data_IF_512071928819
#
_entry.id   IF_512071928819
#
_cell.length_a   1.000
_cell.length_b   1.000
_cell.length_c   1.000
_cell.angle_alpha   90.00
_cell.angle_beta   90.00
_cell.angle_gamma   90.00
#
_symmetry.space_group_name_H-M   'P 1'
#
loop_
_entity.id
_entity.type
_entity.pdbx_description
1 polymer ?
#
# COMPACT_ATOMS: atom_id res chain seq x y z
N UNK A 1 22.23 10.45 -11.82
CA UNK A 1 22.33 11.49 -10.48
C UNK A 1 21.27 10.81 -9.83
N UNK A 2 21.90 10.53 -8.39
CA UNK A 2 20.92 9.83 -7.42
C UNK A 2 19.94 10.61 -6.66
N UNK A 3 18.86 10.47 -6.71
CA UNK A 3 17.66 11.81 -6.44
C UNK A 3 17.90 11.43 -4.78
N UNK A 4 18.57 12.70 -4.24
CA UNK A 4 18.45 12.61 -2.77
C UNK A 4 17.52 12.19 -2.22
N UNK A 5 17.46 10.95 -1.27
CA UNK A 5 16.91 9.99 -0.42
C UNK A 5 15.26 11.21 0.39
N UNK A 6 14.15 11.50 -0.24
CA UNK A 6 13.51 12.09 1.03
C UNK A 6 13.47 11.39 2.35
N UNK A 7 13.84 12.97 3.43
CA UNK A 7 13.84 12.66 4.43
C UNK A 7 12.49 12.03 5.24
N UNK A 8 12.29 10.65 5.82
CA UNK A 8 11.12 10.06 5.92
C UNK A 8 11.31 10.41 7.66
N UNK A 9 10.17 10.66 7.99
CA UNK A 9 10.14 10.62 9.57
C UNK A 9 8.88 9.58 9.58
N UNK A 10 9.30 8.85 10.46
CA UNK A 10 8.17 7.90 11.24
C UNK A 10 7.56 7.89 12.21
N UNK A 11 5.92 7.97 12.35
CA UNK A 11 5.00 8.04 13.07
C UNK A 11 4.53 6.82 13.80
N UNK A 12 4.62 6.19 14.64
CA UNK A 12 3.70 5.42 15.29
C UNK A 12 2.15 5.53 15.49
N UNK A 13 1.21 5.12 15.19
CA UNK A 13 -0.19 5.63 15.90
C UNK A 13 -0.70 4.09 16.56
N UNK A 14 0.08 3.89 16.83
CA UNK A 14 -0.48 2.56 18.52
C UNK A 14 -0.81 3.54 19.17
N UNK A 15 -0.43 5.14 19.75
CA UNK A 15 -1.10 5.57 20.78
C UNK A 15 -3.09 6.15 20.35
N UNK A 16 -3.32 6.14 18.93
CA UNK A 16 -4.18 6.37 18.57
C UNK A 16 -5.68 5.53 19.09
N UNK A 17 -6.50 6.32 20.29
CA UNK A 17 -7.72 5.35 20.63
C UNK A 17 -8.86 4.98 19.93
N UNK A 18 -8.62 6.23 19.07
CA UNK A 18 -9.82 5.77 17.91
C UNK A 18 -9.62 5.83 16.17
N UNK A 19 -10.49 5.33 15.50
CA UNK A 19 -10.77 5.76 14.28
C UNK A 19 -11.68 6.11 13.79
N UNK A 20 -11.26 7.86 13.54
CA UNK A 20 -12.78 8.98 13.35
C UNK A 20 -11.94 9.99 11.83
N UNK A 21 -12.98 10.43 11.64
CA UNK A 21 -12.45 11.20 10.20
C UNK A 21 -11.50 12.43 11.09
N UNK A 22 -11.68 13.13 11.71
CA UNK A 22 -10.90 14.43 12.35
C UNK A 22 -9.36 13.80 12.53
N UNK A 23 -9.07 12.31 12.86
CA UNK A 23 -7.99 11.76 12.73
C UNK A 23 -7.17 11.45 11.31
N UNK A 24 -8.13 11.27 10.97
CA UNK A 24 -8.04 11.00 9.08
C UNK A 24 -7.16 12.55 8.35
N UNK A 25 -8.22 13.28 8.79
CA UNK A 25 -8.14 14.75 8.45
C UNK A 25 -6.30 15.65 9.22
N UNK A 26 -6.53 15.15 9.94
CA UNK A 26 -5.17 15.71 11.41
C UNK A 26 -3.60 14.50 10.42
N UNK A 27 -4.19 13.71 10.17
CA UNK A 27 -2.95 12.73 9.37
C UNK A 27 -2.59 13.35 8.08
N UNK A 28 -3.84 13.56 7.33
CA UNK A 28 -3.69 14.01 5.96
C UNK A 28 -2.92 16.24 6.10
N UNK A 29 -3.60 16.31 6.74
CA UNK A 29 -2.65 17.93 7.11
C UNK A 29 -1.31 18.03 7.22
N UNK A 30 -0.86 16.71 8.26
CA UNK A 30 0.68 16.72 8.46
C UNK A 30 1.43 15.92 7.57
N UNK A 31 0.88 14.96 6.67
CA UNK A 31 1.61 14.25 5.49
C UNK A 31 1.46 15.94 4.58
N UNK A 32 0.53 16.50 4.09
CA UNK A 32 0.83 17.72 3.12
C UNK A 32 1.77 18.56 3.88
N UNK A 33 1.73 19.15 5.15
CA UNK A 33 3.03 20.19 5.91
C UNK A 33 4.43 19.57 5.53
N UNK A 34 4.06 18.14 5.77
CA UNK A 34 5.82 17.31 5.59
C UNK A 34 6.61 17.31 4.47
N UNK A 35 5.16 17.61 2.84
CA UNK A 35 5.60 17.31 1.75
C UNK A 35 5.87 18.93 1.25
N UNK A 36 5.14 19.89 1.65
CA UNK A 36 5.53 21.34 1.48
C UNK A 36 7.01 21.69 1.93
N UNK A 37 7.46 20.74 2.71
CA UNK A 37 8.88 20.53 3.59
C UNK A 37 9.97 19.88 2.80
N UNK A 38 9.51 18.89 1.96
CA UNK A 38 10.78 18.50 1.01
C UNK A 38 10.42 16.83 2.20
N UNK A 39 9.92 16.41 2.72
CA UNK A 39 9.58 15.63 3.86
C UNK A 39 8.47 14.54 3.50
N UNK A 40 8.62 13.09 4.04
CA UNK A 40 7.77 12.46 3.72
C UNK A 40 7.49 11.62 5.25
N UNK A 41 6.41 11.54 5.64
CA UNK A 41 5.73 11.01 6.89
C UNK A 41 5.53 8.98 6.53
N UNK A 42 5.93 8.25 7.09
CA UNK A 42 5.60 6.83 7.24
C UNK A 42 4.62 6.79 8.61
N UNK A 43 3.35 5.90 8.17
CA UNK A 43 2.74 6.06 9.61
C UNK A 43 2.63 4.11 9.72
N UNK A 44 2.84 3.67 10.89
CA UNK A 44 3.12 2.58 11.31
C UNK A 44 2.28 2.09 12.75
N UNK A 45 1.66 1.24 12.52
CA UNK A 45 1.11 0.08 13.88
C UNK A 45 -0.55 1.32 14.16
N UNK A 46 -0.70 1.53 12.66
CA UNK A 46 -2.22 2.19 12.35
C UNK A 46 -3.49 1.02 12.88
N UNK A 47 -4.09 0.82 13.43
CA UNK A 47 -5.13 0.00 13.80
C UNK A 47 -6.29 -0.32 12.66
N UNK A 48 -6.51 -1.72 12.85
CA UNK A 48 -7.09 -2.03 11.58
C UNK A 48 -8.36 -1.04 10.93
N UNK A 49 -8.77 -0.59 12.01
CA UNK A 49 -10.22 0.35 11.50
C UNK A 49 -10.05 1.57 11.18
N UNK A 50 -8.53 2.10 11.79
CA UNK A 50 -8.07 3.45 10.96
C UNK A 50 -7.74 3.24 9.12
N UNK A 51 -7.30 1.91 8.84
CA UNK A 51 -6.93 1.59 8.01
C UNK A 51 -8.21 1.57 6.60
N UNK A 52 -8.74 1.01 7.48
CA UNK A 52 -9.94 0.88 6.60
C UNK A 52 -11.01 2.17 6.19
N UNK A 53 -11.08 2.88 7.32
CA UNK A 53 -11.49 4.65 7.16
C UNK A 53 -10.63 5.21 5.90
N UNK A 54 -9.52 5.16 6.35
CA UNK A 54 -8.55 5.83 5.64
C UNK A 54 -8.70 5.52 4.07
N UNK A 55 -8.72 3.89 3.82
CA UNK A 55 -8.99 3.03 2.46
C UNK A 55 -10.34 3.53 1.97
N UNK A 56 -11.29 3.72 2.69
CA UNK A 56 -12.93 4.36 2.53
C UNK A 56 -12.89 5.49 2.27
N UNK A 57 -11.33 6.43 2.56
CA UNK A 57 -11.36 7.98 2.42
C UNK A 57 -10.69 8.17 0.46
N UNK A 58 -9.85 7.03 0.39
CA UNK A 58 -9.56 6.81 -0.88
C UNK A 58 -7.81 7.52 -0.63
N UNK A 59 -7.57 8.28 0.38
CA UNK A 59 -6.11 8.45 1.28
C UNK A 59 -5.07 7.63 1.43
N UNK A 60 -5.31 6.07 0.85
CA UNK A 60 -4.40 5.11 1.27
C UNK A 60 -3.02 5.14 1.09
N UNK A 61 -3.25 5.76 -0.57
CA UNK A 61 -1.77 6.30 -1.35
C UNK A 61 -1.07 7.38 -0.68
N UNK A 62 -1.64 8.70 -0.47
CA UNK A 62 -1.45 10.06 0.57
C UNK A 62 -0.65 9.62 1.42
N UNK A 63 -1.68 8.76 2.47
CA UNK A 63 -1.01 8.67 3.81
C UNK A 63 -0.04 7.68 3.73
N UNK A 64 0.33 6.82 3.24
CA UNK A 64 1.06 5.71 3.04
C UNK A 64 0.91 4.66 4.33
N UNK A 65 -0.06 4.62 4.57
CA UNK A 65 -0.03 3.44 5.91
C UNK A 65 -0.08 2.16 5.61
N UNK A 66 1.05 1.79 5.88
CA UNK A 66 1.39 0.50 5.24
C UNK A 66 0.03 -0.97 5.40
N UNK A 67 -0.16 -1.39 4.08
CA UNK A 67 -1.30 -2.37 3.85
C UNK A 67 -0.72 -3.80 4.80
N UNK A 68 -1.31 -3.47 6.03
CA UNK A 68 -1.63 -5.12 5.89
C UNK A 68 -1.40 -6.39 5.08
N UNK A 69 -0.18 -6.73 4.28
CA UNK A 69 0.41 -7.54 3.13
C UNK A 69 -0.69 -8.94 3.44
N UNK A 70 -1.91 -9.08 3.13
CA UNK A 70 -2.35 -10.19 3.08
C UNK A 70 -2.41 -10.64 2.02
N UNK A 71 -1.54 -12.17 2.24
CA UNK A 71 -0.91 -13.06 0.40
C UNK A 71 -2.32 -13.20 0.07
N UNK A 72 -2.41 -12.66 -0.99
CA UNK A 72 -3.31 -13.06 -2.06
C UNK A 72 -3.19 -14.60 -2.56
N UNK A 73 -4.00 -15.33 -2.02
CA UNK A 73 -3.99 -16.72 -2.41
C UNK A 73 -3.55 -16.90 -3.85
N UNK A 74 -2.89 -16.78 -4.61
CA UNK A 74 -3.02 -16.90 -6.20
C UNK A 74 -3.95 -18.05 -6.17
N UNK A 75 -4.45 -18.33 -6.80
CA UNK A 75 -5.16 -19.31 -7.41
C UNK A 75 -4.25 -20.86 -7.86
N UNK A 76 -4.15 -21.67 -8.08
CA UNK A 76 -3.33 -22.90 -8.36
C UNK A 76 -2.92 -22.36 -9.81
N UNK A 77 -2.63 -22.26 -10.67
CA UNK A 77 -2.05 -23.28 -12.37
C UNK A 77 -2.57 -24.07 -12.71
N UNK A 78 -3.88 -24.03 -13.60
CA UNK A 78 -4.40 -24.80 -13.89
C UNK A 78 -3.29 -25.41 -14.85
N UNK A 79 -2.99 -26.61 -15.19
CA UNK A 79 -1.67 -27.00 -16.46
C UNK A 79 -2.41 -26.96 -17.25
N UNK A 80 -1.70 -26.68 -18.13
CA UNK A 80 -1.58 -25.94 -19.91
C UNK A 80 -0.82 -27.99 -20.32
N UNK A 81 -2.02 -28.01 -20.93
CA UNK A 81 -1.92 -29.33 -21.89
C UNK A 81 -1.28 -28.73 -22.94
N UNK A 82 0.46 -29.06 -23.66
CA UNK A 82 1.20 -28.94 -24.73
C UNK A 82 0.20 -29.80 -25.67
N UNK A 83 -0.52 -29.09 -26.59
CA UNK A 83 -0.81 -29.43 -28.09
C UNK A 83 0.61 -30.04 -28.88
N UNK A 84 1.05 -31.38 -28.57
CA UNK A 84 1.92 -31.87 -29.56
C UNK A 84 1.80 -31.63 -31.13
N UNK A 85 1.73 -31.23 -32.03
CA UNK A 85 1.91 -31.08 -33.51
C UNK A 85 2.88 -32.56 -34.08
N UNK A 86 1.79 -33.61 -34.71
CA UNK A 86 2.66 -34.40 -35.09
C UNK A 86 2.98 -34.17 -36.29
N UNK A 87 4.25 -34.34 -37.25
CA UNK A 87 4.22 -34.07 -38.46
C UNK A 87 3.38 -34.75 -39.40
N UNK A 88 3.11 -33.99 -40.79
CA UNK A 88 2.79 -34.56 -41.91
C UNK A 88 4.06 -35.43 -42.64
N UNK A 89 3.36 -37.00 -42.24
CA UNK A 89 4.15 -38.24 -43.79
C UNK A 89 4.27 -37.92 -44.49
N UNK A 90 5.89 -37.53 -45.41
CA UNK A 90 6.12 -37.57 -46.78
C UNK A 90 5.91 -39.06 -47.51
N UNK A 91 5.19 -38.90 -48.62
CA UNK A 91 5.25 -39.57 -49.83
C UNK A 91 5.17 -41.07 -49.48
#
# INVERSE_FOLDING_TARGET
MATPAPRTIVCDLSALAGADVETVDLLARLQLAAQRQGRMLLFVHASPALRELIAFCGLDAVLRVEPGREAEQREDPLGVEEERQLDDPAA
#
